data_IF_415614072850
#
_entry.id   IF_415614072850
#
_cell.length_a   1.000
_cell.length_b   1.000
_cell.length_c   1.000
_cell.angle_alpha   90.00
_cell.angle_beta   90.00
_cell.angle_gamma   90.00
#
_symmetry.space_group_name_H-M   'P 1'
#
loop_
_entity.id
_entity.type
_entity.pdbx_description
1 polymer ?
#
# COMPACT_ATOMS: atom_id res chain seq x y z
N UNK A 1 -6.09 -41.62 -27.78
CA UNK A 1 -7.42 -40.34 -27.78
C UNK A 1 -7.14 -40.12 -27.44
N UNK A 2 -6.03 -38.41 -27.09
CA UNK A 2 -6.03 -37.89 -26.02
C UNK A 2 -7.03 -37.11 -26.18
N UNK A 3 -7.80 -36.50 -24.88
CA UNK A 3 -8.60 -35.41 -24.62
C UNK A 3 -7.87 -34.50 -24.09
N UNK A 4 -7.11 -33.60 -24.48
CA UNK A 4 -6.60 -31.92 -24.31
C UNK A 4 -7.60 -31.54 -23.41
N UNK A 5 -7.10 -31.16 -21.50
CA UNK A 5 -8.01 -30.29 -21.20
C UNK A 5 -7.10 -28.60 -21.52
N UNK A 6 -8.01 -28.34 -22.39
CA UNK A 6 -7.54 -26.81 -22.30
C UNK A 6 -8.33 -26.04 -20.96
N UNK A 7 -7.63 -25.78 -19.72
CA UNK A 7 -8.21 -24.75 -18.92
C UNK A 7 -6.86 -23.97 -18.51
N UNK A 8 -6.70 -23.13 -19.59
CA UNK A 8 -5.43 -22.40 -19.41
C UNK A 8 -5.83 -20.91 -18.85
N UNK A 9 -6.33 -20.79 -17.23
CA UNK A 9 -6.73 -19.54 -17.14
C UNK A 9 -6.36 -19.56 -15.75
N UNK A 10 -5.62 -18.19 -15.33
CA UNK A 10 -4.94 -17.13 -14.53
C UNK A 10 -3.78 -17.36 -14.07
N UNK A 11 -2.77 -18.26 -14.35
CA UNK A 11 -0.83 -18.01 -13.91
C UNK A 11 -0.53 -16.29 -14.16
N UNK A 12 -1.21 -15.42 -14.61
CA UNK A 12 -1.61 -14.66 -15.56
C UNK A 12 -0.60 -13.59 -15.14
N UNK A 13 -0.60 -13.25 -13.81
CA UNK A 13 -0.07 -11.38 -13.66
C UNK A 13 1.37 -11.50 -12.94
N UNK A 14 1.56 -12.24 -13.13
CA UNK A 14 3.10 -12.58 -12.74
C UNK A 14 4.61 -13.84 -13.26
N UNK A 15 3.87 -14.27 -14.34
CA UNK A 15 4.06 -15.28 -15.24
C UNK A 15 4.61 -14.22 -16.73
N UNK A 16 4.16 -12.35 -16.59
CA UNK A 16 4.21 -11.85 -17.21
C UNK A 16 5.30 -10.50 -17.36
N UNK A 17 6.18 -10.71 -16.31
CA UNK A 17 6.99 -9.88 -16.51
C UNK A 17 8.51 -10.25 -16.77
N UNK A 18 8.06 -11.73 -17.05
CA UNK A 18 9.84 -12.30 -17.29
C UNK A 18 9.35 -13.91 -17.91
N UNK A 19 9.31 -14.68 -18.64
CA UNK A 19 9.19 -15.80 -18.48
C UNK A 19 10.97 -16.08 -18.73
N UNK A 20 11.36 -15.50 -19.20
CA UNK A 20 13.08 -15.51 -19.47
C UNK A 20 13.89 -15.38 -17.99
N UNK A 21 14.22 -16.27 -18.11
CA UNK A 21 15.14 -16.39 -16.71
C UNK A 21 16.42 -14.99 -16.45
N UNK A 22 17.18 -14.81 -17.66
CA UNK A 22 17.78 -13.58 -17.84
C UNK A 22 17.50 -12.16 -17.38
N UNK A 23 16.27 -12.10 -17.15
CA UNK A 23 15.73 -10.82 -16.61
C UNK A 23 15.35 -10.82 -15.11
N UNK A 24 14.82 -11.90 -14.63
CA UNK A 24 14.58 -11.85 -13.60
C UNK A 24 15.62 -11.36 -12.23
N UNK A 25 16.70 -11.45 -12.06
CA UNK A 25 18.10 -11.03 -11.14
C UNK A 25 17.85 -9.15 -11.44
N UNK A 26 17.73 -8.69 -12.80
CA UNK A 26 17.50 -7.28 -13.10
C UNK A 26 16.32 -6.64 -12.79
N UNK A 27 15.37 -7.55 -12.81
CA UNK A 27 14.25 -7.32 -12.05
C UNK A 27 13.86 -6.95 -10.85
N UNK A 28 14.68 -7.78 -10.31
CA UNK A 28 15.11 -8.00 -8.64
C UNK A 28 16.13 -6.73 -8.35
N UNK A 29 17.20 -6.55 -8.74
CA UNK A 29 17.91 -5.77 -8.90
C UNK A 29 17.10 -3.96 -9.01
N UNK A 30 16.14 -3.70 -9.63
CA UNK A 30 15.26 -2.57 -9.88
C UNK A 30 14.78 -2.65 -9.00
N UNK A 31 13.82 -3.56 -8.47
CA UNK A 31 13.11 -3.67 -7.05
C UNK A 31 13.50 -3.32 -5.86
N UNK A 32 15.05 -3.91 -5.51
CA UNK A 32 15.99 -3.39 -4.32
C UNK A 32 15.83 -1.92 -4.53
N UNK A 33 15.97 -1.73 -5.31
CA UNK A 33 16.94 -0.60 -5.95
C UNK A 33 16.09 0.46 -5.42
N UNK A 34 14.41 0.36 -5.94
CA UNK A 34 13.20 1.17 -5.45
C UNK A 34 12.80 1.14 -4.15
N UNK A 35 13.25 0.04 -3.30
CA UNK A 35 13.01 -0.30 -1.76
C UNK A 35 14.23 0.56 -0.97
N UNK A 36 15.31 0.60 -1.29
CA UNK A 36 16.16 1.08 -0.56
C UNK A 36 16.10 2.60 -0.33
N UNK A 37 15.44 3.32 -2.50
CA UNK A 37 15.73 4.92 -1.85
C UNK A 37 14.15 5.24 -1.71
N UNK A 38 12.93 4.68 -1.88
CA UNK A 38 12.11 4.85 -1.36
C UNK A 38 11.89 4.82 0.31
N UNK A 39 12.70 4.12 1.00
CA UNK A 39 13.19 3.62 2.32
C UNK A 39 13.77 5.06 2.85
N UNK A 40 14.70 5.20 1.90
CA UNK A 40 15.86 5.94 2.89
C UNK A 40 15.14 7.51 2.51
N UNK A 41 14.72 7.73 1.58
CA UNK A 41 13.78 9.01 1.15
C UNK A 41 13.37 9.24 2.20
N UNK A 42 12.39 8.14 2.31
CA UNK A 42 11.04 8.81 3.17
C UNK A 42 11.63 8.78 4.79
N UNK A 43 12.46 8.36 5.25
CA UNK A 43 13.40 8.58 6.48
C UNK A 43 13.70 9.82 6.58
N UNK A 44 14.52 10.03 5.42
CA UNK A 44 14.94 11.67 5.74
C UNK A 44 14.25 12.42 6.05
N UNK A 45 12.95 12.28 5.21
CA UNK A 45 11.88 13.28 5.04
C UNK A 45 11.40 13.71 6.82
N UNK A 46 11.09 12.03 7.44
CA UNK A 46 11.09 12.22 8.85
C UNK A 46 11.67 12.76 9.56
N UNK A 47 13.08 12.25 9.38
CA UNK A 47 14.00 13.11 10.34
C UNK A 47 14.63 14.38 10.41
N UNK A 48 14.22 15.29 9.21
CA UNK A 48 14.27 16.40 8.89
C UNK A 48 12.87 17.03 9.51
N UNK A 49 11.81 16.44 9.41
CA UNK A 49 11.00 17.23 9.86
C UNK A 49 10.91 17.27 11.70
N UNK A 50 11.44 16.10 12.24
CA UNK A 50 11.60 16.36 13.61
C UNK A 50 12.96 17.23 14.26
N UNK A 51 14.18 16.88 13.07
CA UNK A 51 14.67 17.75 13.44
C UNK A 51 14.91 19.46 13.78
N UNK A 52 13.88 19.80 12.97
CA UNK A 52 13.93 21.42 12.16
C UNK A 52 12.56 22.14 13.10
N UNK A 53 12.96 22.54 14.26
CA UNK A 53 11.65 22.87 14.76
C UNK A 53 10.66 24.11 13.76
N UNK A 54 11.79 24.59 12.59
CA UNK A 54 10.90 25.86 11.95
C UNK A 54 9.97 25.13 11.32
N UNK A 55 10.22 24.05 10.71
CA UNK A 55 9.38 23.39 10.19
C UNK A 55 8.17 22.56 10.58
N UNK A 56 7.86 22.92 12.16
CA UNK A 56 6.54 22.74 12.81
C UNK A 56 5.23 23.60 12.23
N UNK A 57 4.97 22.92 10.85
CA UNK A 57 3.68 24.15 10.34
C UNK A 57 2.86 22.27 9.90
N UNK A 58 1.66 22.37 10.08
CA UNK A 58 0.36 21.42 10.13
C UNK A 58 0.87 20.70 8.30
N UNK A 59 1.67 21.06 7.48
CA UNK A 59 2.07 20.46 6.48
C UNK A 59 3.03 19.57 6.29
N UNK A 60 4.21 19.78 7.35
CA UNK A 60 5.36 18.99 7.35
C UNK A 60 4.86 17.68 8.61
N UNK A 61 3.85 18.29 9.53
CA UNK A 61 3.35 17.01 10.42
C UNK A 61 2.59 16.01 9.44
N UNK A 62 1.61 16.24 8.64
CA UNK A 62 0.98 15.61 7.92
C UNK A 62 1.85 14.84 6.78
N UNK A 63 2.85 15.49 6.20
CA UNK A 63 4.63 14.80 5.41
C UNK A 63 4.92 13.85 6.32
N UNK A 64 4.70 13.99 7.16
CA UNK A 64 5.71 12.92 8.35
C UNK A 64 5.16 11.98 8.48
N UNK A 65 3.93 12.02 8.68
CA UNK A 65 2.88 10.87 8.42
C UNK A 65 2.88 9.87 7.25
N UNK A 66 2.68 10.59 5.59
CA UNK A 66 2.68 10.28 4.70
C UNK A 66 4.36 9.67 4.55
N UNK A 67 4.90 9.90 4.83
CA UNK A 67 6.39 9.02 4.75
C UNK A 67 6.70 7.88 5.53
N UNK A 68 5.93 7.86 6.58
CA UNK A 68 5.62 6.54 7.76
C UNK A 68 5.08 5.46 6.91
N UNK A 69 3.78 6.46 6.50
CA UNK A 69 2.59 5.22 5.46
C UNK A 69 3.44 4.65 4.35
N UNK A 70 4.36 5.55 3.78
CA UNK A 70 4.77 5.03 2.53
C UNK A 70 6.06 3.78 2.95
N UNK A 71 6.87 4.66 3.97
CA UNK A 71 7.85 3.46 4.14
C UNK A 71 7.21 1.97 4.62
N UNK A 72 6.07 2.08 5.53
CA UNK A 72 4.97 0.62 6.33
C UNK A 72 4.56 -0.07 4.86
N UNK A 73 4.15 0.69 4.01
CA UNK A 73 3.39 0.11 2.57
C UNK A 73 4.73 -0.71 1.85
N UNK A 74 5.73 -0.04 0.86
CA UNK A 74 6.62 -0.36 0.69
C UNK A 74 7.45 -1.65 1.55
N UNK A 75 7.32 -1.38 2.59
CA UNK A 75 7.99 -2.87 3.69
C UNK A 75 7.06 -3.97 3.59
N UNK A 76 5.80 -3.44 3.58
CA UNK A 76 4.88 -5.21 3.74
C UNK A 76 4.52 -5.41 1.92
N UNK A 77 4.96 -4.32 0.81
CA UNK A 77 4.72 -4.86 -0.34
C UNK A 77 5.59 -5.74 -0.92
N UNK A 78 6.78 -5.19 -1.00
CA UNK A 78 8.16 -5.39 -1.68
C UNK A 78 9.13 -6.44 -0.90
N UNK A 79 9.02 -6.29 0.38
CA UNK A 79 9.74 -7.56 0.63
C UNK A 79 9.45 -9.38 0.52
N UNK A 80 7.87 -9.48 0.47
CA UNK A 80 7.34 -10.69 0.22
C UNK A 80 7.60 -10.61 -1.41
N UNK A 81 7.63 -9.83 -2.19
CA UNK A 81 7.89 -9.64 -4.00
C UNK A 81 9.14 -10.53 -4.21
N UNK A 82 10.42 -10.17 -3.22
CA UNK A 82 11.94 -10.75 -3.65
C UNK A 82 12.39 -11.88 -3.11
N UNK A 83 11.10 -12.06 -1.48
CA UNK A 83 11.41 -13.58 -1.27
C UNK A 83 10.92 -14.52 -2.16
N UNK A 84 9.92 -13.81 -2.97
CA UNK A 84 8.95 -15.02 -3.83
C UNK A 84 9.38 -15.26 -4.92
N UNK A 85 10.57 -14.42 -5.36
CA UNK A 85 11.20 -14.61 -6.60
C UNK A 85 12.58 -15.50 -6.33
N UNK A 86 13.13 -15.30 -5.44
CA UNK A 86 14.13 -16.17 -4.91
C UNK A 86 13.97 -17.43 -4.63
N UNK A 87 12.71 -18.00 -3.81
CA UNK A 87 12.42 -19.29 -3.34
C UNK A 87 11.55 -19.86 -4.54
N UNK A 88 11.00 -19.36 -5.76
CA UNK A 88 9.91 -19.75 -6.85
C UNK A 88 8.81 -20.74 -6.20
N UNK A 89 8.73 -20.43 -5.11
CA UNK A 89 7.86 -21.58 -4.24
C UNK A 89 6.58 -19.95 -4.35
N UNK A 90 5.30 -20.45 -5.83
CA UNK A 90 4.51 -19.55 -5.71
C UNK A 90 3.33 -19.53 -4.53
N UNK A 91 3.96 -20.22 -2.97
CA UNK A 91 2.72 -20.23 -2.38
C UNK A 91 2.70 -19.67 -1.14
N UNK A 92 1.59 -18.43 -1.42
CA UNK A 92 1.02 -17.71 -0.25
C UNK A 92 0.29 -18.61 0.76
N UNK A 93 0.18 -19.02 2.18
CA UNK A 93 -0.56 -19.29 2.66
C UNK A 93 -1.81 -18.37 3.10
N UNK A 94 -3.18 -18.81 2.77
CA UNK A 94 -4.30 -17.99 2.97
C UNK A 94 -4.40 -16.91 3.84
N UNK A 95 -3.74 -17.14 5.07
CA UNK A 95 -3.29 -16.02 6.11
C UNK A 95 -3.04 -15.03 5.81
N UNK A 96 -2.07 -15.24 5.09
CA UNK A 96 -0.63 -14.33 4.68
C UNK A 96 -1.38 -13.75 3.18
N UNK A 97 -2.25 -13.64 2.95
CA UNK A 97 -2.95 -13.15 1.57
C UNK A 97 -4.07 -12.18 2.63
N UNK A 98 -4.69 -12.87 3.04
CA UNK A 98 -5.73 -11.64 3.79
C UNK A 98 -5.05 -10.25 4.64
N UNK A 99 -3.93 -10.84 5.17
CA UNK A 99 -3.21 -10.14 5.92
C UNK A 99 -2.70 -8.98 5.08
N UNK A 100 -1.85 -9.14 3.89
CA UNK A 100 -1.65 -8.40 3.07
C UNK A 100 -2.43 -7.79 2.49
N UNK A 101 -3.65 -8.39 1.83
CA UNK A 101 -4.71 -7.47 1.61
C UNK A 101 -4.91 -6.15 2.47
N UNK A 102 -5.16 -6.89 3.62
CA UNK A 102 -5.90 -5.59 4.85
C UNK A 102 -4.75 -4.36 4.79
N UNK A 103 -3.35 -4.66 5.04
CA UNK A 103 -2.25 -3.66 5.06
C UNK A 103 -2.19 -3.06 3.56
N UNK A 104 -2.47 -3.37 2.55
CA UNK A 104 -2.76 -2.66 1.04
C UNK A 104 -3.83 -1.59 1.34
N UNK A 105 -5.01 -2.22 1.36
CA UNK A 105 -5.97 -1.46 1.54
C UNK A 105 -5.61 -0.36 2.29
N UNK A 106 -5.55 -0.81 3.98
CA UNK A 106 -5.10 0.21 4.81
C UNK A 106 -3.92 1.55 4.54
N UNK A 107 -2.80 1.27 3.29
CA UNK A 107 -1.81 2.21 3.51
C UNK A 107 -2.22 3.29 2.49
N UNK A 108 -3.11 2.32 0.90
CA UNK A 108 -3.84 3.28 -0.09
C UNK A 108 -4.93 4.25 0.57
N UNK A 109 -5.49 3.59 1.52
CA UNK A 109 -6.43 4.91 1.99
C UNK A 109 -6.37 5.82 2.82
N UNK A 110 -5.33 5.61 3.63
CA UNK A 110 -4.29 6.39 4.06
C UNK A 110 -3.70 7.67 3.39
N UNK A 111 -2.74 7.30 2.35
CA UNK A 111 -1.98 7.78 1.78
C UNK A 111 -2.64 8.50 0.90
N UNK A 112 -4.06 8.06 0.20
CA UNK A 112 -4.94 9.25 -0.15
C UNK A 112 -5.86 9.96 0.66
N UNK A 113 -6.38 10.19 2.04
CA UNK A 113 -7.04 10.69 2.78
C UNK A 113 -5.25 11.69 3.43
N UNK A 114 -4.49 11.49 3.17
CA UNK A 114 -3.27 12.18 4.14
C UNK A 114 -3.27 13.38 2.94
N UNK A 115 -2.96 12.91 1.90
CA UNK A 115 -2.82 13.97 0.33
C UNK A 115 -3.92 14.74 0.59
N UNK A 116 -5.36 14.26 0.46
CA UNK A 116 -6.47 14.91 0.66
C UNK A 116 -6.57 16.46 1.23
N UNK A 117 -5.87 15.98 3.20
CA UNK A 117 -5.81 16.51 4.08
C UNK A 117 -4.53 17.80 3.52
N UNK A 118 -3.71 17.31 3.21
CA UNK A 118 -2.60 18.12 2.37
C UNK A 118 -3.01 19.34 1.77
N UNK A 119 -4.07 19.02 0.60
CA UNK A 119 -4.80 19.56 -0.21
C UNK A 119 -5.60 20.55 0.33
N UNK A 120 -6.10 19.99 1.38
CA UNK A 120 -6.99 21.37 2.04
C UNK A 120 -6.40 22.22 3.26
N UNK A 121 -5.42 21.44 3.61
CA UNK A 121 -4.73 23.07 4.17
C UNK A 121 -3.78 23.83 3.48
N UNK A 122 -3.14 23.36 2.19
CA UNK A 122 -3.08 24.81 0.68
C UNK A 122 -4.12 25.35 0.30
N UNK A 123 -4.99 24.63 0.42
CA UNK A 123 -6.22 25.67 -0.08
C UNK A 123 -6.52 26.30 1.23
N UNK A 124 -6.60 26.07 2.06
CA UNK A 124 -6.90 26.96 3.57
C UNK A 124 -5.84 28.23 3.64
N UNK A 125 -4.79 27.75 3.39
CA UNK A 125 -3.74 28.70 3.33
C UNK A 125 -3.60 29.75 2.31
N UNK A 126 -4.03 29.48 0.92
CA UNK A 126 -4.05 30.24 0.01
C UNK A 126 -5.40 31.18 0.00
N UNK A 127 -6.87 30.71 -0.06
CA UNK A 127 -7.85 31.00 0.05
C UNK A 127 -8.43 32.11 1.74
N UNK A 128 -7.67 31.79 2.92
CA UNK A 128 -7.97 32.30 4.16
C UNK A 128 -6.63 32.51 4.91
N UNK A 129 -5.67 33.29 4.80
CA UNK A 129 -4.11 33.04 4.77
C UNK A 129 -4.53 34.35 6.74
N UNK A 130 -5.04 35.00 6.67
CA UNK A 130 -5.41 35.72 8.01
C UNK A 130 -6.28 34.59 9.05
N UNK A 131 -6.72 33.78 8.85
CA UNK A 131 -7.28 32.76 9.74
C UNK A 131 -6.67 31.81 9.87
N UNK A 132 -5.87 31.27 8.46
CA UNK A 132 -5.22 30.16 8.92
C UNK A 132 -4.49 29.46 10.25
N UNK A 133 -4.27 30.13 11.22
CA UNK A 133 -4.18 30.01 12.35
C UNK A 133 -5.01 29.37 13.67
N UNK A 134 -6.27 29.92 13.24
CA UNK A 134 -6.94 29.53 14.06
C UNK A 134 -8.26 28.34 13.38
N UNK A 135 -8.00 28.36 11.79
CA UNK A 135 -8.32 27.04 11.21
C UNK A 135 -7.89 26.01 11.52
N UNK A 136 -6.66 25.93 11.11
CA UNK A 136 -5.34 24.86 11.49
C UNK A 136 -4.23 24.66 12.43
N UNK A 137 -5.66 24.69 13.97
CA UNK A 137 -4.61 24.61 14.62
C UNK A 137 -3.87 23.19 15.01
N UNK A 138 -3.08 22.90 16.03
CA UNK A 138 -2.46 21.96 16.00
C UNK A 138 -3.05 20.87 16.65
N UNK A 139 -4.52 20.82 17.38
CA UNK A 139 -5.13 20.21 17.57
C UNK A 139 -6.45 19.44 16.45
N UNK A 140 -6.57 20.05 16.16
CA UNK A 140 -7.56 19.77 14.49
C UNK A 140 -6.43 19.51 13.46
N UNK A 141 -5.38 18.95 13.15
CA UNK A 141 -4.19 18.75 12.95
C UNK A 141 -4.25 17.35 13.68
N UNK A 142 -4.10 16.78 14.66
CA UNK A 142 -3.66 15.79 15.76
C UNK A 142 -5.41 14.78 15.28
N UNK A 143 -6.46 15.70 15.77
CA UNK A 143 -7.75 14.72 15.26
C UNK A 143 -8.01 14.05 13.54
N UNK A 144 -7.55 15.24 13.07
CA UNK A 144 -7.61 15.14 11.54
C UNK A 144 -7.18 13.96 11.10
N UNK A 145 -5.75 13.51 11.37
CA UNK A 145 -4.58 12.45 11.65
C UNK A 145 -5.01 11.09 12.11
N UNK A 146 -5.64 11.42 13.51
CA UNK A 146 -6.47 10.03 14.00
C UNK A 146 -7.86 9.70 13.30
N UNK A 147 -8.41 10.51 12.70
CA UNK A 147 -9.31 10.35 11.87
C UNK A 147 -9.11 9.61 10.62
N UNK A 148 -8.14 9.92 10.26
CA UNK A 148 -7.81 9.58 8.83
C UNK A 148 -7.07 7.97 9.02
N UNK A 149 -6.57 7.68 10.10
CA UNK A 149 -6.10 6.60 10.74
C UNK A 149 -7.18 5.41 11.05
N UNK A 150 -8.25 6.12 11.85
CA UNK A 150 -9.59 5.17 12.44
C UNK A 150 -10.63 4.98 11.03
N UNK A 151 -10.98 6.11 10.45
CA UNK A 151 -11.60 6.10 8.54
C UNK A 151 -10.82 4.42 8.12
N UNK A 152 -9.98 4.64 7.92
CA UNK A 152 -8.55 3.71 6.51
C UNK A 152 -9.08 1.93 7.22
N UNK A 153 -8.45 2.32 9.03
CA UNK A 153 -8.65 0.34 9.81
C UNK A 153 -10.09 0.44 9.41
N UNK A 154 -10.97 1.07 9.77
CA UNK A 154 -11.89 0.89 9.75
C UNK A 154 -12.77 -0.05 7.71
N UNK A 155 -12.41 0.88 7.06
CA UNK A 155 -12.22 0.96 5.31
C UNK A 155 -11.52 -0.28 5.21
N UNK A 156 -10.58 -0.45 5.61
CA UNK A 156 -9.79 -2.19 5.46
C UNK A 156 -10.33 -3.10 6.12
N UNK A 157 -10.79 -3.10 7.03
CA UNK A 157 -11.83 -3.92 8.19
C UNK A 157 -12.46 -4.64 6.93
N UNK A 158 -13.50 -3.73 6.60
CA UNK A 158 -14.43 -3.43 5.93
C UNK A 158 -14.41 -4.47 4.47
N UNK A 159 -13.47 -3.68 3.83
CA UNK A 159 -12.62 -4.65 2.57
C UNK A 159 -12.35 -6.33 2.33
N UNK A 160 -11.37 -6.17 4.05
CA UNK A 160 -11.11 -7.54 4.17
C UNK A 160 -12.66 -8.65 4.74
N UNK A 161 -13.28 -7.96 4.79
CA UNK A 161 -14.37 -8.60 5.86
C UNK A 161 -15.18 -9.35 4.92
N UNK A 162 -15.48 -8.01 4.02
CA UNK A 162 -15.92 -8.34 2.39
C UNK A 162 -15.52 -9.77 1.30
N UNK A 163 -13.98 -9.30 1.62
CA UNK A 163 -13.05 -10.55 0.95
C UNK A 163 -13.19 -12.27 1.59
N UNK A 164 -13.08 -11.92 2.42
CA UNK A 164 -13.43 -13.19 3.60
C UNK A 164 -14.81 -13.66 3.11
N UNK A 165 -16.00 -12.76 2.82
CA UNK A 165 -16.88 -13.33 2.76
C UNK A 165 -17.39 -14.19 1.00
N UNK A 166 -16.53 -13.60 -0.07
CA UNK A 166 -16.57 -13.59 -1.17
C UNK A 166 -15.78 -15.02 -0.98
N UNK A 167 -14.99 -15.46 -0.71
CA UNK A 167 -14.15 -16.67 -0.49
C UNK A 167 -15.04 -17.73 -0.33
N UNK A 168 -15.66 -18.61 -1.32
CA UNK A 168 -16.03 -19.32 -1.41
C UNK A 168 -15.07 -20.97 -1.59
N UNK A 169 -15.07 -21.88 -0.71
CA UNK A 169 -14.04 -23.20 -0.65
C UNK A 169 -12.42 -23.19 -0.46
N UNK A 170 -12.28 -23.40 0.98
CA UNK A 170 -11.23 -23.97 1.79
C UNK A 170 -10.19 -24.46 1.06
N UNK A 171 -9.99 -24.76 -0.34
CA UNK A 171 -9.01 -25.64 -1.35
C UNK A 171 -8.50 -24.86 -2.42
N UNK A 172 -8.57 -23.58 -2.68
CA UNK A 172 -7.70 -23.19 -3.99
C UNK A 172 -6.15 -22.48 -3.90
N UNK A 173 -5.18 -22.95 -3.88
CA UNK A 173 -3.92 -22.46 -4.24
C UNK A 173 -4.21 -21.68 -5.85
N UNK A 174 -3.98 -20.19 -4.67
CA UNK A 174 -3.89 -18.95 -5.89
C UNK A 174 -2.56 -18.78 -6.25
N UNK A 175 -2.33 -18.83 -7.83
CA UNK A 175 -1.06 -19.13 -8.07
C UNK A 175 -0.36 -17.39 -8.27
N UNK A 176 -0.56 -16.34 -7.46
CA UNK A 176 -0.82 -14.96 -7.65
C UNK A 176 -0.08 -13.83 -6.14
N UNK A 177 1.01 -13.63 -6.23
CA UNK A 177 1.53 -12.92 -5.48
C UNK A 177 1.13 -11.83 -4.71
N UNK A 178 0.09 -11.13 -5.06
CA UNK A 178 -0.83 -9.90 -4.96
C UNK A 178 -2.45 -10.91 -4.83
N UNK A 179 -3.24 -10.77 -3.83
CA UNK A 179 -4.62 -11.16 -3.87
C UNK A 179 -5.56 -10.06 -4.35
N UNK A 180 -5.56 -9.99 -5.73
CA UNK A 180 -5.64 -8.71 -6.52
C UNK A 180 -7.58 -9.38 -6.60
N UNK A 181 -8.22 -8.10 -5.92
CA UNK A 181 -9.65 -8.40 -5.87
C UNK A 181 -10.32 -8.27 -7.41
N UNK A 182 -9.73 -8.01 -8.04
CA UNK A 182 -10.56 -7.89 -9.39
C UNK A 182 -10.81 -9.39 -9.86
N UNK A 183 -9.82 -10.52 -9.66
CA UNK A 183 -10.73 -12.11 -10.42
C UNK A 183 -11.59 -12.45 -9.79
N UNK A 184 -12.07 -11.92 -8.49
CA UNK A 184 -13.49 -12.18 -7.59
C UNK A 184 -14.77 -11.82 -8.41
N UNK A 185 -14.44 -11.07 -9.65
CA UNK A 185 -15.73 -10.45 -10.26
C UNK A 185 -15.66 -11.00 -11.16
N UNK A 186 -14.95 -11.62 -12.09
CA UNK A 186 -15.20 -12.10 -13.46
C UNK A 186 -15.82 -13.50 -13.58
N UNK A 187 -15.60 -14.10 -12.09
CA UNK A 187 -16.52 -15.26 -12.11
C UNK A 187 -17.78 -15.50 -11.42
N UNK A 188 -18.36 -14.11 -11.54
CA UNK A 188 -19.70 -13.96 -10.95
C UNK A 188 -21.15 -14.11 -12.04
#
# INVERSE_FOLDING_TARGET
MESKNDTKISEFLLQGISEDPELQPLIFGLFLSMYVITVLGNLLIILATISESHLHTPMYFFLSNLSFVDVCFTSSTIPKMLVNIQTQSKTIRYEGCIIQIYFFTLFIVLDNFLLAVMAYDRYVAICHPLHYMVILNPFLCSLLALATWITSALNSLLHSLMVLRLSFCSNLEIPNFSCELNQVFQHA
#
